data_IF_712139232291
#
_entry.id   IF_712139232291
#
_cell.length_a   1.000
_cell.length_b   1.000
_cell.length_c   1.000
_cell.angle_alpha   90.00
_cell.angle_beta   90.00
_cell.angle_gamma   90.00
#
_symmetry.space_group_name_H-M   'P 1'
#
loop_
_entity.id
_entity.type
_entity.pdbx_description
1 polymer ?
#
# COMPACT_ATOMS: atom_id res chain seq x y z
N UNK A 1 116.39 9.32 -24.73
CA UNK A 1 117.00 9.74 -25.80
C UNK A 1 116.29 8.79 -26.79
N UNK A 2 115.93 9.72 -27.66
CA UNK A 2 115.54 8.90 -29.16
C UNK A 2 114.41 9.72 -30.38
N UNK A 3 115.20 10.81 -31.04
CA UNK A 3 114.46 11.62 -31.42
C UNK A 3 114.23 11.35 -32.73
N UNK A 4 113.61 11.25 -33.80
CA UNK A 4 113.73 11.56 -35.23
C UNK A 4 112.45 11.47 -35.76
N UNK A 5 111.39 12.35 -36.24
CA UNK A 5 111.68 13.36 -37.39
C UNK A 5 111.21 12.67 -38.67
N UNK A 6 110.26 13.14 -39.26
CA UNK A 6 109.76 13.07 -40.59
C UNK A 6 108.07 13.14 -40.87
N UNK A 7 107.88 14.24 -41.90
CA UNK A 7 108.06 15.55 -42.63
C UNK A 7 106.81 15.65 -43.45
N UNK A 8 106.40 16.89 -43.16
CA UNK A 8 105.10 17.85 -43.71
C UNK A 8 106.01 18.42 -45.04
N UNK A 9 105.62 18.85 -45.89
CA UNK A 9 103.94 19.94 -46.08
C UNK A 9 102.74 19.06 -46.81
N UNK A 10 101.57 20.20 -47.09
CA UNK A 10 101.03 21.21 -46.27
C UNK A 10 100.26 21.68 -47.35
N UNK A 11 98.87 22.02 -47.31
CA UNK A 11 98.26 23.58 -48.38
C UNK A 11 97.04 23.00 -46.89
N UNK A 12 96.61 24.09 -46.19
CA UNK A 12 96.23 25.50 -46.17
C UNK A 12 94.56 25.88 -46.66
N UNK A 13 93.90 26.14 -45.56
CA UNK A 13 92.53 25.63 -45.84
C UNK A 13 91.61 26.03 -44.71
N UNK A 14 91.98 27.25 -44.00
CA UNK A 14 91.01 28.19 -43.35
C UNK A 14 90.00 27.99 -41.95
N UNK A 15 89.76 29.09 -41.03
CA UNK A 15 88.75 29.13 -40.22
C UNK A 15 87.42 29.88 -39.99
N UNK A 16 86.63 29.76 -39.43
CA UNK A 16 85.97 29.47 -37.96
C UNK A 16 84.45 30.07 -38.04
N UNK A 17 84.03 29.24 -36.76
CA UNK A 17 83.01 28.91 -36.29
C UNK A 17 81.73 28.35 -37.84
N UNK A 18 80.24 28.23 -36.97
CA UNK A 18 79.48 28.38 -35.74
C UNK A 18 78.73 26.71 -35.39
N UNK A 19 78.34 26.35 -34.36
CA UNK A 19 77.36 25.60 -34.31
C UNK A 19 75.84 25.86 -35.21
N UNK A 20 75.88 25.20 -35.89
CA UNK A 20 74.24 24.66 -36.05
C UNK A 20 74.08 23.77 -37.45
N UNK A 21 73.47 22.62 -36.98
CA UNK A 21 73.11 21.44 -37.66
C UNK A 21 71.65 21.06 -37.73
N UNK A 22 71.08 21.39 -38.28
CA UNK A 22 69.41 21.62 -38.00
C UNK A 22 68.81 20.62 -38.48
N UNK A 23 68.19 19.79 -37.46
CA UNK A 23 66.53 19.35 -37.99
C UNK A 23 66.42 18.85 -39.72
N UNK A 24 66.66 17.40 -39.78
CA UNK A 24 66.22 16.24 -40.64
C UNK A 24 65.13 15.40 -39.63
N UNK A 25 64.28 16.49 -40.12
CA UNK A 25 62.76 15.77 -39.03
C UNK A 25 61.95 14.23 -40.73
N UNK A 26 62.77 13.19 -40.36
CA UNK A 26 61.83 12.21 -41.54
C UNK A 26 60.53 12.07 -41.51
N UNK A 27 60.10 12.27 -42.93
CA UNK A 27 58.25 12.66 -43.00
C UNK A 27 57.62 11.24 -42.46
N UNK A 28 58.30 9.90 -42.52
CA UNK A 28 57.61 9.10 -41.71
C UNK A 28 57.13 8.93 -40.21
N UNK A 29 58.04 9.51 -39.42
CA UNK A 29 58.12 9.67 -38.18
C UNK A 29 56.89 10.34 -37.91
N UNK A 30 56.11 11.65 -38.37
CA UNK A 30 55.39 12.73 -38.40
C UNK A 30 54.13 11.59 -38.95
N UNK A 31 54.48 11.01 -40.23
CA UNK A 31 53.01 10.64 -40.58
C UNK A 31 52.62 9.21 -39.40
N UNK A 32 53.72 8.33 -39.03
CA UNK A 32 53.53 7.40 -37.84
C UNK A 32 52.68 7.95 -36.41
N UNK A 33 52.92 9.03 -36.08
CA UNK A 33 52.45 9.83 -34.90
C UNK A 33 51.60 10.38 -35.39
N UNK A 34 50.94 10.49 -36.65
CA UNK A 34 49.77 11.51 -36.99
C UNK A 34 48.59 10.23 -37.02
N UNK A 35 49.39 8.91 -37.69
CA UNK A 35 48.06 7.80 -37.73
C UNK A 35 47.56 7.19 -36.30
N UNK A 36 48.67 7.07 -35.29
CA UNK A 36 48.77 6.28 -33.91
C UNK A 36 47.50 7.85 -33.49
N UNK A 37 47.94 9.12 -33.40
CA UNK A 37 46.78 10.07 -32.93
C UNK A 37 45.17 9.94 -33.28
N UNK A 38 45.30 9.66 -35.13
CA UNK A 38 44.38 9.29 -35.43
C UNK A 38 43.45 7.77 -34.91
N UNK A 39 44.10 7.35 -35.15
CA UNK A 39 43.60 5.40 -34.19
C UNK A 39 43.14 5.61 -32.33
N UNK A 40 44.03 6.67 -31.98
CA UNK A 40 43.63 6.20 -30.28
C UNK A 40 42.37 7.52 -30.48
N UNK A 41 42.09 8.40 -31.28
CA UNK A 41 41.08 9.42 -30.95
C UNK A 41 39.64 8.08 -31.84
N UNK A 42 39.70 7.65 -32.47
CA UNK A 42 38.22 7.13 -33.03
C UNK A 42 38.33 5.62 -31.79
N UNK A 43 39.52 5.08 -31.35
CA UNK A 43 38.88 4.39 -30.61
C UNK A 43 38.25 4.62 -29.14
N UNK A 44 38.94 6.09 -28.74
CA UNK A 44 37.99 7.10 -27.75
C UNK A 44 36.21 7.43 -28.34
N UNK A 45 36.27 7.93 -29.05
CA UNK A 45 35.12 7.97 -30.21
C UNK A 45 34.23 6.92 -29.95
N UNK A 46 34.85 5.89 -30.03
CA UNK A 46 33.78 4.53 -30.44
C UNK A 46 33.03 4.19 -28.49
N UNK A 47 34.56 4.00 -27.60
CA UNK A 47 34.22 4.00 -26.14
C UNK A 47 33.03 4.97 -25.79
N UNK A 48 33.26 6.31 -26.23
CA UNK A 48 32.48 6.81 -25.24
C UNK A 48 31.03 7.18 -25.95
N UNK A 49 30.90 6.69 -27.08
CA UNK A 49 29.33 6.04 -27.94
C UNK A 49 29.11 5.18 -27.06
N UNK A 50 29.69 4.26 -27.09
CA UNK A 50 29.17 2.59 -26.27
C UNK A 50 28.90 2.94 -24.77
N UNK A 51 29.83 4.02 -23.83
CA UNK A 51 29.27 3.99 -22.72
C UNK A 51 28.02 5.17 -22.33
N UNK A 52 28.26 5.79 -23.15
CA UNK A 52 26.80 6.37 -23.55
C UNK A 52 25.13 6.00 -23.58
N UNK A 53 25.49 4.90 -24.34
CA UNK A 53 25.04 3.62 -25.20
C UNK A 53 24.30 3.06 -23.74
N UNK A 54 25.03 2.00 -22.91
CA UNK A 54 25.07 1.44 -21.88
C UNK A 54 24.20 2.21 -20.64
N UNK A 55 24.32 3.78 -20.33
CA UNK A 55 23.79 4.17 -19.83
C UNK A 55 22.65 4.37 -19.59
N UNK A 56 22.17 4.96 -21.04
CA UNK A 56 20.67 5.14 -21.41
C UNK A 56 19.82 3.69 -20.79
N UNK A 57 20.31 2.83 -21.51
CA UNK A 57 19.41 1.41 -21.09
C UNK A 57 19.36 1.10 -19.46
N UNK A 58 20.51 0.88 -18.63
CA UNK A 58 20.34 0.29 -17.53
C UNK A 58 19.01 2.08 -16.95
N UNK A 59 19.18 3.02 -17.30
CA UNK A 59 18.89 3.88 -16.50
C UNK A 59 17.35 3.95 -16.94
N UNK A 60 16.48 3.42 -18.04
CA UNK A 60 15.57 3.00 -18.78
C UNK A 60 14.86 2.00 -17.76
N UNK A 61 15.65 0.85 -17.21
CA UNK A 61 15.72 -0.84 -16.46
C UNK A 61 15.48 0.07 -15.24
N UNK A 62 15.81 1.26 -14.57
CA UNK A 62 15.55 1.90 -13.25
C UNK A 62 14.16 2.19 -13.17
N UNK A 63 14.28 3.30 -14.21
CA UNK A 63 12.53 4.46 -14.57
C UNK A 63 11.85 3.11 -14.71
N UNK A 64 11.70 2.00 -15.15
CA UNK A 64 11.03 1.17 -15.29
C UNK A 64 10.45 0.11 -13.61
N UNK A 65 11.79 -0.07 -13.43
CA UNK A 65 11.43 -0.51 -11.69
C UNK A 65 11.20 0.25 -11.08
N UNK A 66 11.14 1.84 -11.15
CA UNK A 66 10.61 2.46 -10.39
C UNK A 66 8.85 2.96 -10.32
N UNK A 67 9.00 3.00 -11.65
CA UNK A 67 7.03 3.13 -12.01
C UNK A 67 6.40 1.89 -11.28
N UNK A 68 7.03 0.68 -11.83
CA UNK A 68 6.82 -0.89 -11.37
C UNK A 68 6.32 -0.59 -9.93
N UNK A 69 7.11 -0.56 -9.14
CA UNK A 69 7.37 0.01 -7.22
C UNK A 69 6.55 0.97 -7.23
N UNK A 70 6.37 2.32 -7.65
CA UNK A 70 5.49 2.85 -7.43
C UNK A 70 3.92 2.75 -7.58
N UNK A 71 3.68 1.88 -8.87
CA UNK A 71 2.40 1.34 -8.91
C UNK A 71 1.89 -0.01 -7.96
N UNK A 72 2.71 -0.40 -7.64
CA UNK A 72 2.57 -1.69 -6.74
C UNK A 72 2.16 -1.07 -5.25
N UNK A 73 3.16 0.32 -4.75
CA UNK A 73 2.86 1.02 -3.71
C UNK A 73 1.30 1.35 -3.76
N UNK A 74 1.09 2.56 -4.68
CA UNK A 74 -0.59 2.68 -5.14
C UNK A 74 -1.56 2.14 -4.98
N UNK A 75 -1.35 0.67 -5.47
CA UNK A 75 -2.19 -0.09 -5.36
C UNK A 75 -2.44 -0.84 -4.06
N UNK A 76 -1.40 -0.90 -2.87
CA UNK A 76 -1.58 -1.34 -1.81
C UNK A 76 -1.88 -0.21 -0.79
N UNK A 77 -1.77 0.89 -1.02
CA UNK A 77 -2.80 1.98 -0.34
C UNK A 77 -3.95 2.05 -1.07
N UNK A 78 -4.29 1.58 -1.72
CA UNK A 78 -6.04 2.18 -2.20
C UNK A 78 -6.51 0.69 -2.25
N UNK A 79 -5.96 -1.05 -2.06
CA UNK A 79 -6.34 -1.77 -1.04
C UNK A 79 -6.67 -1.47 0.38
N UNK A 80 -6.22 -0.67 1.13
CA UNK A 80 -6.13 -0.76 2.13
C UNK A 80 -7.29 0.23 2.75
N UNK A 81 -7.20 1.41 2.15
CA UNK A 81 -8.21 2.24 2.37
C UNK A 81 -9.69 1.53 2.32
N UNK A 82 -9.61 0.68 1.24
CA UNK A 82 -10.77 0.08 0.83
C UNK A 82 -11.00 -0.99 2.01
N UNK A 83 -9.86 -1.50 2.76
CA UNK A 83 -10.59 -2.56 3.89
C UNK A 83 -10.68 -1.86 5.14
N UNK A 84 -10.11 -0.66 5.36
CA UNK A 84 -10.34 0.40 6.99
C UNK A 84 -11.78 0.30 6.55
N UNK A 85 -12.06 1.00 5.74
CA UNK A 85 -13.93 1.38 5.60
C UNK A 85 -14.40 0.38 5.93
N UNK A 86 -14.03 -1.03 5.43
CA UNK A 86 -15.41 -2.11 5.56
C UNK A 86 -15.04 -2.73 7.27
N UNK A 87 -13.89 -2.68 7.37
CA UNK A 87 -13.42 -2.58 8.80
C UNK A 87 -13.93 -1.74 10.11
N UNK A 88 -14.46 -0.91 9.83
CA UNK A 88 -15.22 0.59 10.47
C UNK A 88 -16.89 -0.19 10.29
N UNK A 89 -17.09 -0.18 9.25
CA UNK A 89 -18.64 -0.29 9.13
C UNK A 89 -19.32 -2.06 9.92
N UNK A 90 -18.02 -2.94 9.24
CA UNK A 90 -18.34 -4.08 10.26
C UNK A 90 -18.27 -4.03 12.20
N UNK A 91 -17.28 -2.90 12.23
CA UNK A 91 -18.08 -2.84 13.62
C UNK A 91 -18.83 -1.61 14.08
N UNK A 92 -18.86 -0.94 13.37
CA UNK A 92 -20.49 0.20 13.29
C UNK A 92 -21.74 -1.13 13.13
N UNK A 93 -21.48 -1.78 11.98
CA UNK A 93 -22.99 -2.84 12.37
C UNK A 93 -22.99 -3.93 13.49
N UNK A 94 -21.82 -3.91 14.13
CA UNK A 94 -21.88 -4.97 15.32
C UNK A 94 -22.71 -3.90 16.71
N UNK A 95 -21.60 -3.05 16.54
CA UNK A 95 -22.00 -2.18 17.35
C UNK A 95 -23.58 -1.48 17.72
N UNK A 96 -24.04 -0.95 16.60
CA UNK A 96 -25.87 -1.28 16.73
C UNK A 96 -26.43 -1.98 16.57
N UNK A 97 -26.47 -3.30 16.28
CA UNK A 97 -26.95 -4.67 16.55
C UNK A 97 -27.03 -5.25 18.24
N UNK A 98 -25.96 -5.51 18.48
CA UNK A 98 -25.37 -5.13 19.93
C UNK A 98 -26.31 -4.19 20.70
N UNK A 99 -26.45 -3.14 20.29
CA UNK A 99 -26.87 -2.01 20.82
C UNK A 99 -28.95 -2.30 20.73
N UNK A 100 -29.36 -2.48 19.35
CA UNK A 100 -30.56 -2.62 19.32
C UNK A 100 -31.36 -3.65 19.75
N UNK A 101 -30.73 -4.93 19.96
CA UNK A 101 -31.26 -6.15 20.88
C UNK A 101 -30.75 -5.54 22.45
N UNK A 102 -30.01 -5.02 22.20
CA UNK A 102 -30.51 -4.73 24.01
C UNK A 102 -31.51 -3.57 24.47
N UNK A 103 -32.15 -3.13 23.53
CA UNK A 103 -33.35 -2.29 23.83
C UNK A 103 -34.30 -3.26 23.91
N UNK A 104 -34.75 -4.17 23.60
CA UNK A 104 -35.40 -5.66 23.58
C UNK A 104 -35.55 -5.83 24.69
N UNK A 105 -37.13 -6.30 25.42
CA UNK A 105 -37.27 -7.18 26.41
C UNK A 105 -36.64 -8.45 26.39
N UNK A 106 -35.80 -9.06 27.31
CA UNK A 106 -35.66 -10.72 27.20
C UNK A 106 -36.61 -11.74 27.71
N UNK A 107 -37.45 -11.13 27.86
CA UNK A 107 -38.68 -11.53 28.42
C UNK A 107 -39.86 -11.87 27.36
N UNK A 108 -39.14 -11.19 25.88
CA UNK A 108 -40.31 -11.13 25.17
C UNK A 108 -39.88 -12.44 23.84
N UNK A 109 -40.91 -13.65 24.08
CA UNK A 109 -40.67 -14.93 23.46
C UNK A 109 -41.53 -14.67 22.19
N UNK A 110 -41.01 -15.75 21.06
CA UNK A 110 -41.90 -16.07 20.32
C UNK A 110 -42.21 -17.04 19.63
N UNK A 111 -42.96 -17.68 19.35
CA UNK A 111 -42.95 -19.30 19.03
C UNK A 111 -42.32 -19.36 17.80
N UNK A 112 -41.40 -19.68 16.95
CA UNK A 112 -40.98 -20.50 15.66
C UNK A 112 -41.45 -21.88 15.67
N UNK A 113 -42.22 -21.96 14.45
CA UNK A 113 -42.73 -23.42 14.18
C UNK A 113 -41.49 -24.35 13.64
N UNK A 114 -41.65 -25.58 13.81
CA UNK A 114 -40.54 -26.67 13.14
C UNK A 114 -41.15 -26.59 12.07
N UNK A 115 -40.70 -26.93 10.59
CA UNK A 115 -41.44 -27.40 8.77
C UNK A 115 -41.96 -29.01 9.65
N UNK A 116 -41.42 -29.93 10.50
CA UNK A 116 -41.99 -30.60 10.93
C UNK A 116 -43.33 -31.28 11.11
N UNK A 117 -44.35 -31.33 10.55
CA UNK A 117 -46.00 -32.03 11.52
C UNK A 117 -45.09 -33.51 11.86
N UNK A 118 -45.51 -33.72 12.72
CA UNK A 118 -45.54 -35.08 13.44
C UNK A 118 -46.78 -35.49 13.51
N UNK A 119 -46.31 -37.20 13.32
CA UNK A 119 -47.64 -38.24 12.72
C UNK A 119 -49.07 -38.21 13.26
N UNK A 120 -49.49 -37.34 14.42
CA UNK A 120 -50.82 -37.37 14.73
C UNK A 120 -51.49 -35.94 14.34
N UNK A 121 -50.57 -34.76 13.43
CA UNK A 121 -50.81 -33.82 13.17
C UNK A 121 -50.93 -32.48 13.80
N UNK A 122 -50.13 -32.75 14.70
CA UNK A 122 -49.60 -31.58 15.78
C UNK A 122 -47.87 -31.23 14.57
N UNK A 123 -47.89 -29.66 14.80
CA UNK A 123 -46.68 -29.02 14.47
C UNK A 123 -45.51 -29.28 16.06
N UNK A 124 -44.55 -29.46 15.95
CA UNK A 124 -43.89 -29.25 16.70
C UNK A 124 -42.93 -27.35 16.75
N UNK A 125 -43.25 -27.28 17.93
CA UNK A 125 -42.93 -25.61 18.04
C UNK A 125 -41.79 -24.91 19.49
N UNK A 126 -41.03 -24.18 18.87
CA UNK A 126 -39.94 -23.86 19.65
C UNK A 126 -39.93 -22.37 19.87
N UNK A 127 -40.09 -22.22 21.54
CA UNK A 127 -39.96 -21.02 21.57
C UNK A 127 -37.95 -20.50 21.71
N UNK A 128 -38.18 -19.06 20.82
CA UNK A 128 -37.02 -18.40 20.81
C UNK A 128 -37.19 -16.46 21.67
N UNK A 129 -36.36 -16.04 22.19
CA UNK A 129 -36.50 -14.75 22.19
C UNK A 129 -36.43 -14.05 21.28
N UNK A 130 -37.18 -13.17 21.40
CA UNK A 130 -37.78 -12.64 19.58
C UNK A 130 -36.22 -11.66 19.25
N UNK A 131 -36.06 -10.94 20.74
CA UNK A 131 -34.57 -9.80 20.11
C UNK A 131 -33.44 -10.81 19.12
N UNK A 132 -33.13 -12.11 19.36
CA UNK A 132 -32.50 -13.21 18.81
C UNK A 132 -32.91 -13.98 17.83
N UNK A 133 -34.15 -13.73 17.60
CA UNK A 133 -35.11 -14.02 16.24
C UNK A 133 -34.60 -14.46 14.82
N UNK A 134 -34.40 -14.91 14.06
CA UNK A 134 -33.89 -15.15 12.82
C UNK A 134 -34.26 -13.45 11.95
N UNK A 135 -35.55 -13.85 11.49
CA UNK A 135 -36.39 -12.84 11.12
C UNK A 135 -36.70 -11.07 11.67
N UNK A 136 -36.40 -11.36 12.81
CA UNK A 136 -36.05 -9.81 13.28
C UNK A 136 -34.37 -9.67 13.14
N UNK A 137 -33.94 -10.40 13.58
CA UNK A 137 -32.22 -9.82 13.08
C UNK A 137 -31.96 -9.73 11.73
N UNK A 138 -32.79 -9.83 10.79
CA UNK A 138 -32.95 -9.58 9.48
C UNK A 138 -33.12 -7.70 9.26
N UNK A 139 -34.25 -7.88 9.89
CA UNK A 139 -35.11 -6.62 10.10
C UNK A 139 -34.02 -5.67 10.47
N UNK A 140 -33.27 -5.81 11.75
CA UNK A 140 -32.64 -4.97 12.27
C UNK A 140 -31.19 -4.93 11.57
N UNK A 141 -30.70 -5.77 10.84
CA UNK A 141 -29.73 -5.73 9.53
C UNK A 141 -30.20 -4.22 8.84
N UNK A 142 -31.06 -4.05 8.52
CA UNK A 142 -31.35 -3.02 7.20
C UNK A 142 -31.32 -1.53 7.96
N UNK A 143 -32.09 -1.82 9.39
CA UNK A 143 -31.99 -0.31 9.93
C UNK A 143 -30.45 0.05 10.72
N UNK A 144 -30.19 -1.31 11.01
CA UNK A 144 -28.24 -0.30 11.30
C UNK A 144 -28.14 -0.42 10.09
N UNK A 145 -27.61 -0.05 8.75
CA UNK A 145 -26.79 0.32 7.92
C UNK A 145 -27.54 1.68 7.28
N UNK A 146 -28.73 2.17 7.73
CA UNK A 146 -29.20 3.65 7.56
C UNK A 146 -28.39 4.25 8.76
N UNK A 147 -28.09 3.62 10.45
CA UNK A 147 -27.38 4.77 11.44
C UNK A 147 -25.78 5.07 10.98
N UNK A 148 -25.35 4.37 9.86
CA UNK A 148 -24.33 4.55 9.53
C UNK A 148 -23.73 6.33 8.95
N UNK A 149 -24.53 6.46 8.64
CA UNK A 149 -24.77 8.62 8.85
C UNK A 149 -24.41 8.81 10.34
N UNK A 150 -24.13 8.51 11.27
CA UNK A 150 -24.17 8.56 12.55
C UNK A 150 -22.23 8.57 12.77
N UNK A 151 -21.54 7.65 11.84
CA UNK A 151 -20.40 7.50 12.09
C UNK A 151 -19.48 8.39 10.77
N UNK A 152 -18.56 8.67 11.63
CA UNK A 152 -17.47 9.73 11.07
C UNK A 152 -16.42 9.41 10.92
N UNK A 153 -15.25 10.34 9.93
CA UNK A 153 -13.66 9.51 10.29
C UNK A 153 -12.95 10.28 11.12
N UNK A 154 -12.26 9.48 11.94
CA UNK A 154 -11.35 9.86 12.79
C UNK A 154 -10.02 8.96 12.40
N UNK A 155 -8.79 10.07 12.03
CA UNK A 155 -7.40 9.93 11.24
C UNK A 155 -6.60 9.78 12.41
N UNK A 156 -5.60 8.67 12.31
CA UNK A 156 -4.77 8.94 13.67
C UNK A 156 -3.48 9.52 13.32
N UNK A 157 -3.11 10.43 14.15
CA UNK A 157 -1.79 10.97 13.43
C UNK A 157 -0.86 10.23 13.67
N UNK A 158 -0.41 9.27 14.66
CA UNK A 158 0.77 8.60 14.82
C UNK A 158 0.41 7.46 13.37
N UNK A 159 -0.02 6.83 12.98
CA UNK A 159 -0.57 5.57 12.12
C UNK A 159 -0.76 6.10 10.88
N UNK A 160 -1.28 7.36 10.96
CA UNK A 160 -2.12 8.10 9.70
C UNK A 160 -3.13 6.78 9.15
N UNK A 161 -3.55 5.88 9.64
CA UNK A 161 -4.83 5.40 9.39
C UNK A 161 -6.34 5.54 9.72
N UNK A 162 -7.04 5.72 8.68
CA UNK A 162 -8.84 6.24 9.13
C UNK A 162 -9.57 5.30 10.15
N UNK A 163 -10.09 5.79 11.41
CA UNK A 163 -11.08 4.92 12.15
C UNK A 163 -12.36 5.40 11.86
N UNK A 164 -13.13 4.77 12.46
CA UNK A 164 -14.43 4.93 11.88
C UNK A 164 -15.43 4.98 13.64
N UNK A 165 -15.87 6.37 14.46
CA UNK A 165 -16.17 6.44 15.53
C UNK A 165 -17.50 7.05 15.57
N UNK A 166 -18.95 6.96 16.02
CA UNK A 166 -20.10 7.01 16.40
C UNK A 166 -19.79 8.85 16.89
N UNK A 167 -20.37 9.73 16.34
CA UNK A 167 -20.51 10.75 16.37
C UNK A 167 -22.09 11.36 17.23
N UNK A 168 -22.89 10.99 16.73
CA UNK A 168 -24.22 11.06 17.38
C UNK A 168 -24.28 9.89 18.43
N UNK A 169 -25.07 10.58 19.78
CA UNK A 169 -25.22 10.16 20.88
C UNK A 169 -26.01 9.43 20.93
N UNK A 170 -26.52 8.06 21.42
CA UNK A 170 -27.59 6.96 21.41
C UNK A 170 -28.87 7.67 22.22
N UNK A 171 -28.52 8.41 23.19
CA UNK A 171 -29.20 8.81 24.30
C UNK A 171 -29.45 10.45 24.59
N UNK A 172 -28.79 11.39 23.34
CA UNK A 172 -28.74 12.46 23.84
C UNK A 172 -27.63 13.77 23.71
N UNK A 173 -26.57 12.63 25.14
CA UNK A 173 -25.61 13.24 25.27
C UNK A 173 -24.53 13.82 24.25
N UNK A 174 -23.95 15.02 25.28
CA UNK A 174 -23.19 15.65 23.93
C UNK A 174 -21.74 14.70 24.28
N UNK A 175 -21.08 14.54 22.77
CA UNK A 175 -19.90 13.60 22.73
C UNK A 175 -18.97 15.16 22.04
N UNK A 176 -17.65 14.05 23.03
CA UNK A 176 -16.56 15.30 21.90
C UNK A 176 -15.99 15.46 20.42
N UNK A 177 -16.96 16.18 20.02
CA UNK A 177 -16.79 16.30 18.30
C UNK A 177 -15.23 16.93 17.73
N UNK A 178 -14.68 17.37 18.16
CA UNK A 178 -13.47 17.86 18.41
C UNK A 178 -12.29 17.67 16.95
N UNK A 179 -12.22 16.37 17.22
CA UNK A 179 -11.24 15.64 15.84
C UNK A 179 -12.14 15.05 15.03
N UNK A 180 -13.52 14.92 14.92
CA UNK A 180 -13.94 13.96 13.91
C UNK A 180 -14.47 14.65 12.92
N UNK A 181 -14.12 14.02 11.20
CA UNK A 181 -14.30 14.32 10.40
C UNK A 181 -15.95 14.01 9.58
N UNK A 182 -16.45 15.18 9.50
CA UNK A 182 -18.26 15.54 8.97
C UNK A 182 -17.71 15.17 7.54
N UNK A 183 -17.52 13.92 6.85
CA UNK A 183 -17.92 14.21 5.02
C UNK A 183 -18.96 12.90 4.82
N UNK A 184 -20.09 13.60 4.22
CA UNK A 184 -21.04 12.75 3.93
C UNK A 184 -20.48 11.74 2.80
N UNK A 185 -19.60 12.12 2.20
CA UNK A 185 -19.10 10.77 1.15
C UNK A 185 -18.45 9.33 2.02
N UNK A 186 -18.37 10.09 3.47
CA UNK A 186 -17.71 8.88 3.89
C UNK A 186 -18.91 8.33 4.45
N UNK A 187 -19.76 9.32 4.91
CA UNK A 187 -20.86 8.35 5.93
C UNK A 187 -21.53 7.59 4.35
N UNK A 188 -21.82 8.02 3.12
CA UNK A 188 -22.74 6.87 1.79
C UNK A 188 -21.36 5.93 2.10
N UNK A 189 -20.11 6.12 2.11
CA UNK A 189 -19.40 4.79 1.87
C UNK A 189 -19.54 3.70 2.95
N UNK A 190 -19.50 4.31 3.94
CA UNK A 190 -19.60 3.56 5.36
C UNK A 190 -21.34 2.74 4.78
N UNK A 191 -22.40 3.44 5.08
CA UNK A 191 -23.71 2.85 4.44
C UNK A 191 -23.41 1.46 3.49
N UNK A 192 -23.07 2.28 2.34
CA UNK A 192 -22.74 1.13 1.24
C UNK A 192 -22.11 -0.16 1.32
N UNK A 193 -21.00 0.19 2.34
CA UNK A 193 -20.45 -1.00 2.54
C UNK A 193 -20.74 -2.08 3.45
N UNK A 194 -21.47 -1.11 4.78
CA UNK A 194 -22.63 -2.23 5.31
C UNK A 194 -23.66 -3.07 4.75
N UNK A 195 -24.36 -2.03 4.00
CA UNK A 195 -25.22 -2.80 3.11
C UNK A 195 -24.45 -4.15 2.18
N UNK A 196 -23.34 -3.72 1.57
CA UNK A 196 -22.73 -4.77 1.31
C UNK A 196 -22.35 -6.18 1.89
N UNK A 197 -21.91 -5.49 3.47
CA UNK A 197 -21.44 -6.48 4.44
C UNK A 197 -22.81 -7.63 4.84
N UNK A 198 -23.63 -7.22 5.04
CA UNK A 198 -25.18 -7.77 5.17
C UNK A 198 -25.57 -8.89 4.34
N UNK A 199 -25.72 -7.95 2.85
CA UNK A 199 -26.08 -9.13 1.57
C UNK A 199 -25.34 -10.38 1.44
N UNK A 200 -23.68 -9.78 1.84
CA UNK A 200 -22.53 -11.06 1.46
C UNK A 200 -22.03 -11.77 2.56
N UNK A 201 -22.93 -11.67 4.16
CA UNK A 201 -22.62 -12.27 5.12
C UNK A 201 -23.95 -12.65 6.14
N UNK A 202 -24.71 -12.50 5.56
CA UNK A 202 -26.39 -12.53 6.38
C UNK A 202 -26.68 -13.76 7.37
N UNK A 203 -25.98 -14.75 6.79
CA UNK A 203 -25.67 -16.14 7.43
C UNK A 203 -24.91 -16.38 8.43
N UNK A 204 -23.89 -15.48 8.41
CA UNK A 204 -22.33 -14.97 9.93
C UNK A 204 -22.86 -14.49 10.33
N UNK A 205 -23.66 -13.34 10.16
CA UNK A 205 -24.46 -12.36 11.30
C UNK A 205 -25.08 -12.85 12.21
N UNK A 206 -26.91 -13.83 11.59
CA UNK A 206 -27.47 -14.56 11.86
C UNK A 206 -26.70 -15.61 12.81
N UNK A 207 -25.63 -16.21 12.38
CA UNK A 207 -25.25 -17.14 13.58
C UNK A 207 -24.28 -16.48 15.03
N UNK A 208 -24.40 -15.52 14.21
CA UNK A 208 -23.18 -15.06 15.88
C UNK A 208 -24.13 -14.04 16.26
N UNK A 209 -25.62 -13.90 15.92
CA UNK A 209 -26.54 -12.90 16.83
C UNK A 209 -27.52 -13.85 17.24
N UNK A 210 -27.96 -14.86 16.85
CA UNK A 210 -28.77 -15.91 17.42
C UNK A 210 -28.34 -16.13 18.82
N UNK A 211 -27.19 -16.21 19.32
CA UNK A 211 -26.83 -16.72 20.69
C UNK A 211 -26.03 -15.56 21.22
N UNK A 212 -25.84 -15.47 22.80
CA UNK A 212 -25.37 -14.55 23.38
C UNK A 212 -23.58 -14.95 23.28
N UNK A 213 -23.03 -14.31 22.73
CA UNK A 213 -21.82 -14.41 22.57
C UNK A 213 -20.32 -13.57 22.72
N UNK A 214 -19.61 -13.43 23.51
CA UNK A 214 -18.75 -12.44 24.00
C UNK A 214 -17.28 -12.12 22.85
N UNK A 215 -17.49 -10.67 22.45
CA UNK A 215 -16.40 -9.95 21.41
C UNK A 215 -16.38 -10.94 20.10
N UNK A 216 -17.91 -10.28 20.00
CA UNK A 216 -18.62 -10.15 18.35
C UNK A 216 -17.73 -9.57 17.55
N UNK A 217 -17.41 -8.35 17.62
CA UNK A 217 -16.72 -7.54 16.56
C UNK A 217 -15.34 -8.51 15.70
N UNK A 218 -14.78 -9.02 16.92
CA UNK A 218 -13.36 -9.29 16.42
C UNK A 218 -13.49 -10.87 16.18
N UNK A 219 -14.47 -11.37 16.61
CA UNK A 219 -14.99 -12.76 16.27
C UNK A 219 -15.34 -13.12 14.88
N UNK A 220 -16.60 -11.86 14.33
CA UNK A 220 -17.09 -12.20 13.73
C UNK A 220 -16.20 -11.40 12.62
N UNK A 221 -16.17 -9.57 12.75
CA UNK A 221 -15.43 -8.96 11.37
C UNK A 221 -13.74 -9.41 11.25
N UNK A 222 -13.09 -10.37 11.99
CA UNK A 222 -11.08 -10.38 11.86
C UNK A 222 -11.63 -11.77 11.94
N UNK A 223 -12.20 -12.80 12.46
CA UNK A 223 -11.88 -14.29 12.55
C UNK A 223 -12.53 -15.13 11.34
N UNK A 224 -14.24 -14.59 11.21
CA UNK A 224 -15.02 -15.14 10.33
C UNK A 224 -15.38 -14.46 8.88
N UNK A 225 -15.15 -13.27 8.76
CA UNK A 225 -14.92 -12.36 7.48
C UNK A 225 -13.79 -11.53 7.16
N UNK A 226 -12.37 -11.99 7.58
CA UNK A 226 -11.43 -10.95 7.60
C UNK A 226 -11.63 -9.59 7.04
N UNK A 227 -12.64 -9.15 7.35
CA UNK A 227 -12.91 -7.38 6.81
C UNK A 227 -11.58 -6.56 7.95
N UNK A 228 -11.31 -7.00 9.06
CA UNK A 228 -10.51 -6.53 9.67
C UNK A 228 -9.20 -7.44 10.00
N UNK A 229 -8.21 -6.46 9.90
CA UNK A 229 -6.70 -7.20 10.27
C UNK A 229 -6.78 -7.18 11.84
N UNK A 230 -6.16 -8.50 11.85
CA UNK A 230 -6.10 -8.82 13.58
C UNK A 230 -4.63 -8.06 14.14
N UNK A 231 -4.04 -6.91 13.20
CA UNK A 231 -2.78 -5.90 13.34
C UNK A 231 -3.52 -4.56 13.77
N UNK A 232 -4.81 -4.20 13.66
CA UNK A 232 -5.59 -3.14 14.16
C UNK A 232 -5.66 -3.43 15.90
N UNK A 233 -5.15 -3.08 16.56
CA UNK A 233 -5.02 -2.47 17.94
C UNK A 233 -5.86 -1.66 18.37
N UNK A 234 -7.14 -1.74 18.22
CA UNK A 234 -8.03 -0.67 18.20
C UNK A 234 -8.49 -1.09 19.83
N UNK A 235 -7.98 0.50 20.95
CA UNK A 235 -8.70 -0.06 21.78
C UNK A 235 -9.89 -0.85 22.45
N UNK A 236 -10.25 -1.56 23.10
CA UNK A 236 -11.62 -1.91 23.57
C UNK A 236 -12.33 -0.92 24.50
N UNK A 237 -13.97 -0.52 24.21
CA UNK A 237 -13.80 0.37 24.55
C UNK A 237 -14.63 -0.60 26.17
N UNK A 238 -13.54 -0.59 27.37
CA UNK A 238 -14.07 -0.92 27.86
C UNK A 238 -15.19 -0.29 29.07
N UNK A 239 -15.89 -0.81 29.01
CA UNK A 239 -17.88 -0.58 29.20
C UNK A 239 -17.87 -0.87 30.94
#
# INVERSE_FOLDING_TARGET
>A
MGVKYGRFPGETGVLTYVHFASLLHTPARLVAVMHQRHQTQLKKKIKDRGRSQVGMEKHFYIVIICALMSLHFLLIQGARQGQDIKCGACRALVDEMEWAISQIDPKKMIQTGSFRINPDGSQSVREVPFSRSESHLLELMEEVCEKMNDYGELVDPATNRKTYVRHASRDGTAMDLSDVAFDSRVSSSLKFACETIVEQHEDELIEFFAHETDNVKDKLCSKRTDLCDHALKIPHDEL
#
